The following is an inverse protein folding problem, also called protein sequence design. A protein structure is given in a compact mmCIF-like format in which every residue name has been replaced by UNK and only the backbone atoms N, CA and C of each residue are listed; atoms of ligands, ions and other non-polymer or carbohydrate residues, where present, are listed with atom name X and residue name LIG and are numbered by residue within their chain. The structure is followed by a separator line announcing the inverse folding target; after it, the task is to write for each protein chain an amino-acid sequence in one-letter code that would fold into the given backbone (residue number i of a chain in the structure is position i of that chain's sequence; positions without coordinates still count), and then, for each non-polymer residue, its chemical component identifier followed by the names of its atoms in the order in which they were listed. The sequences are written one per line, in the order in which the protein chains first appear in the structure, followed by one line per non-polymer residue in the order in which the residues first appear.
data_IF_493941425768
#
_entry.id   IF_493941425768
#
_cell.length_a   1.000
_cell.length_b   1.000
_cell.length_c   1.000
_cell.angle_alpha   90.00
_cell.angle_beta   90.00
_cell.angle_gamma   90.00
#
_symmetry.space_group_name_H-M   'P 1'
#
loop_
_entity.id
_entity.type
_entity.pdbx_description
1 polymer ?
#
# COMPACT_ATOMS: atom_id res chain seq x y z
N UNK A 1 -5.95 26.64 -24.65
CA UNK A 1 -4.87 25.84 -24.45
C UNK A 1 -5.88 24.81 -23.87
N UNK A 2 -6.09 23.48 -23.96
CA UNK A 2 -6.93 22.90 -23.59
C UNK A 2 -6.69 21.86 -22.26
N UNK A 3 -7.69 23.13 -20.74
CA UNK A 3 -7.43 22.20 -19.22
C UNK A 3 -6.73 20.86 -19.13
N UNK A 4 -7.64 19.53 -19.43
CA UNK A 4 -7.24 18.68 -19.96
C UNK A 4 -5.81 18.24 -20.08
N UNK A 5 -5.31 18.98 -21.45
CA UNK A 5 -4.19 18.30 -21.42
C UNK A 5 -2.86 18.76 -20.84
N UNK A 6 -3.26 20.29 -20.06
CA UNK A 6 -2.20 20.05 -18.90
C UNK A 6 -2.17 19.56 -17.71
N UNK A 7 -3.18 18.70 -17.36
CA UNK A 7 -3.44 18.05 -16.02
C UNK A 7 -2.78 16.59 -16.45
N UNK A 8 -2.51 16.39 -17.90
CA UNK A 8 -2.26 14.69 -18.19
C UNK A 8 -0.66 14.88 -18.46
N UNK A 9 -0.18 16.12 -19.02
CA UNK A 9 1.29 16.31 -18.76
C UNK A 9 2.09 16.99 -17.66
N UNK A 10 1.03 17.11 -16.60
CA UNK A 10 1.53 17.09 -15.24
C UNK A 10 1.85 15.69 -14.25
N UNK A 11 0.96 14.99 -14.81
CA UNK A 11 1.07 13.71 -14.07
C UNK A 11 2.00 13.03 -15.00
N UNK A 12 2.60 13.33 -15.93
CA UNK A 12 3.40 12.64 -16.26
C UNK A 12 4.37 12.65 -16.16
N UNK A 13 5.24 14.40 -16.48
CA UNK A 13 6.28 15.03 -15.59
C UNK A 13 6.42 14.45 -14.19
N UNK A 14 5.40 14.24 -13.44
CA UNK A 14 5.60 14.14 -11.82
C UNK A 14 5.91 12.50 -11.95
N UNK A 15 5.65 11.50 -12.82
CA UNK A 15 5.77 10.23 -12.94
C UNK A 15 7.53 10.10 -13.37
N UNK A 16 7.72 10.75 -14.43
CA UNK A 16 9.15 10.72 -15.25
C UNK A 16 10.22 11.49 -13.90
N UNK A 17 9.73 12.39 -13.32
CA UNK A 17 10.79 12.56 -12.24
C UNK A 17 10.55 12.30 -11.19
N UNK A 18 9.59 11.10 -10.64
CA UNK A 18 10.08 10.02 -9.76
C UNK A 18 10.42 8.91 -10.22
N UNK A 19 10.23 8.20 -11.34
CA UNK A 19 11.69 7.62 -12.45
C UNK A 19 12.70 7.73 -11.94
N UNK A 20 13.41 9.33 -12.51
CA UNK A 20 14.48 10.22 -12.68
C UNK A 20 14.95 9.79 -10.90
N UNK A 21 14.29 10.01 -10.39
CA UNK A 21 14.71 9.96 -9.05
C UNK A 21 15.49 8.99 -8.03
N UNK A 22 14.19 7.44 -8.47
CA UNK A 22 14.86 6.44 -8.04
C UNK A 22 15.72 5.93 -8.81
N UNK A 23 16.06 6.04 -10.59
CA UNK A 23 17.21 5.38 -11.09
C UNK A 23 18.18 6.10 -10.38
N UNK A 24 18.12 7.59 -10.16
CA UNK A 24 19.61 7.97 -9.75
C UNK A 24 20.10 7.59 -8.51
N UNK A 25 18.89 7.03 -7.64
CA UNK A 25 19.16 7.13 -5.92
C UNK A 25 20.20 5.85 -5.91
N UNK A 26 19.11 4.79 -7.03
CA UNK A 26 19.73 3.38 -7.17
C UNK A 26 20.96 3.60 -7.72
N UNK A 27 21.69 3.92 -8.96
CA UNK A 27 23.03 4.35 -9.49
C UNK A 27 24.10 4.71 -8.78
N UNK A 28 23.41 5.69 -7.72
CA UNK A 28 24.39 6.24 -6.38
C UNK A 28 24.42 5.23 -5.46
N UNK A 29 23.54 4.60 -5.06
CA UNK A 29 23.68 3.69 -3.77
C UNK A 29 24.73 2.50 -4.49
N UNK A 30 24.58 2.13 -5.50
CA UNK A 30 25.41 0.90 -6.44
C UNK A 30 27.05 1.66 -6.40
N UNK A 31 27.07 2.84 -6.58
CA UNK A 31 28.26 3.67 -6.63
C UNK A 31 28.89 3.08 -5.60
N UNK A 32 28.13 3.79 -4.55
CA UNK A 32 28.65 3.74 -2.75
C UNK A 32 29.22 2.50 -2.44
N UNK A 33 28.49 1.82 -2.55
CA UNK A 33 28.81 0.07 -2.20
C UNK A 33 30.09 0.17 -3.09
N UNK A 34 30.30 -0.11 -3.86
CA UNK A 34 31.50 -0.52 -5.05
C UNK A 34 32.54 0.06 -4.40
N UNK A 35 32.37 1.47 -4.04
CA UNK A 35 33.39 2.10 -3.45
C UNK A 35 33.52 1.65 -2.05
N UNK A 36 32.69 1.58 -0.83
CA UNK A 36 33.30 0.75 -0.07
C UNK A 36 33.86 -1.14 -0.02
N UNK A 37 32.89 -1.55 -0.96
CA UNK A 37 33.69 -2.61 -1.16
C UNK A 37 35.20 -2.23 -1.29
N UNK A 38 35.87 -1.99 -2.06
CA UNK A 38 37.08 -1.45 -2.80
C UNK A 38 38.07 -1.24 -1.49
N UNK A 39 37.30 -0.60 -0.61
CA UNK A 39 38.03 0.32 0.96
C UNK A 39 38.21 -0.88 1.51
N UNK A 40 37.08 -1.82 1.67
CA UNK A 40 37.31 -3.00 3.19
C UNK A 40 38.11 -4.32 2.67
N UNK A 41 38.20 -4.44 0.68
CA UNK A 41 39.49 -4.80 0.54
C UNK A 41 40.95 -4.41 0.75
N UNK A 42 40.99 -3.35 0.93
CA UNK A 42 42.71 -1.96 0.91
C UNK A 42 42.46 -2.51 2.48
N UNK A 43 41.74 -2.32 3.06
CA UNK A 43 41.97 -2.51 4.64
C UNK A 43 42.27 -3.77 5.18
N UNK A 44 41.60 -5.23 4.04
CA UNK A 44 41.70 -6.32 4.19
C UNK A 44 43.37 -6.72 3.92
N UNK A 45 43.96 -6.34 2.43
CA UNK A 45 45.32 -6.07 2.08
C UNK A 45 46.39 -5.59 3.25
N UNK A 46 46.03 -4.84 4.22
CA UNK A 46 46.53 -3.87 5.09
C UNK A 46 46.95 -4.88 5.53
N UNK A 47 45.72 -5.54 6.53
CA UNK A 47 45.46 -6.79 7.52
C UNK A 47 46.48 -7.63 6.99
N UNK A 48 46.60 -8.26 5.62
CA UNK A 48 47.37 -9.54 5.82
C UNK A 48 48.99 -8.96 5.86
N UNK A 49 49.24 -7.77 5.26
CA UNK A 49 50.22 -7.25 5.48
C UNK A 49 50.99 -6.95 6.89
N UNK A 50 50.33 -6.84 7.50
CA UNK A 50 50.59 -6.07 9.30
C UNK A 50 50.67 -7.89 9.65
N UNK A 51 50.01 -8.66 8.72
CA UNK A 51 49.96 -10.14 10.28
C UNK A 51 51.33 -10.90 9.83
N UNK A 52 51.64 -10.78 8.35
CA UNK A 52 52.98 -11.18 7.89
C UNK A 52 53.98 -10.51 7.92
N UNK A 53 53.91 -9.25 8.43
CA UNK A 53 55.21 -8.57 8.84
C UNK A 53 55.40 -8.97 10.49
N UNK A 54 53.89 -9.24 11.24
CA UNK A 54 54.17 -9.65 12.59
C UNK A 54 55.24 -10.70 13.03
N UNK A 55 55.08 -11.50 11.90
CA UNK A 55 55.96 -13.16 11.81
C UNK A 55 57.51 -12.94 11.90
N UNK A 56 57.53 -11.84 11.07
CA UNK A 56 59.05 -11.24 11.18
C UNK A 56 59.94 -11.07 12.03
N UNK A 57 58.86 -9.97 12.78
CA UNK A 57 58.91 -9.43 13.84
C UNK A 57 58.73 -9.88 15.30
N UNK A 58 58.79 -10.93 15.26
CA UNK A 58 57.91 -11.45 16.52
C UNK A 58 58.81 -11.33 17.83
N UNK A 59 60.13 -10.88 17.50
CA UNK A 59 60.89 -11.30 18.29
C UNK A 59 61.50 -9.62 18.88
N UNK A 60 61.05 -8.65 18.57
CA UNK A 60 61.09 -7.02 18.42
C UNK A 60 60.08 -6.45 19.33
N UNK A 61 59.99 -6.68 20.73
CA UNK A 61 58.91 -6.26 21.46
C UNK A 61 58.37 -4.46 21.41
N UNK A 62 59.15 -4.06 20.48
CA UNK A 62 58.89 -2.14 20.53
C UNK A 62 57.98 -2.24 19.06
N UNK A 63 57.81 -2.98 18.30
CA UNK A 63 56.74 -2.96 17.49
C UNK A 63 55.32 -3.82 17.44
N UNK A 64 55.38 -4.81 18.70
CA UNK A 64 54.46 -5.85 18.76
C UNK A 64 53.26 -4.61 19.28
N UNK A 65 52.73 -3.47 20.11
CA UNK A 65 51.98 -2.73 20.46
C UNK A 65 51.51 -1.79 19.39
N UNK A 66 52.37 -1.11 18.15
CA UNK A 66 51.83 -1.29 16.74
C UNK A 66 51.05 -1.72 16.02
N UNK A 67 51.65 -3.29 16.11
CA UNK A 67 50.69 -4.36 14.86
C UNK A 67 49.51 -4.54 16.17
N UNK A 68 49.62 -5.09 17.45
CA UNK A 68 48.48 -4.98 17.88
C UNK A 68 47.42 -3.83 17.75
N UNK A 69 47.86 -2.71 18.19
CA UNK A 69 46.62 -1.33 17.55
C UNK A 69 46.39 -1.69 16.61
N UNK A 70 47.19 -1.60 14.95
CA UNK A 70 46.49 -2.28 13.94
C UNK A 70 45.36 -3.34 13.68
N UNK A 71 45.74 -4.52 14.25
CA UNK A 71 45.21 -5.45 13.97
C UNK A 71 43.93 -5.63 14.92
N UNK A 72 43.78 -4.68 15.79
CA UNK A 72 42.44 -4.82 17.15
C UNK A 72 41.60 -3.83 16.43
N UNK A 73 42.15 -2.48 15.79
CA UNK A 73 41.13 -1.68 15.12
C UNK A 73 40.03 -1.86 13.96
N UNK A 74 40.60 -2.99 13.34
CA UNK A 74 40.01 -3.89 12.08
C UNK A 74 39.27 -4.53 11.91
N UNK A 75 38.07 -4.01 11.75
CA UNK A 75 36.57 -4.72 11.96
C UNK A 75 36.25 -5.70 10.76
N UNK A 76 37.19 -6.36 10.15
CA UNK A 76 37.07 -7.23 9.21
C UNK A 76 37.12 -8.45 9.88
N UNK A 77 36.15 -9.19 9.63
CA UNK A 77 35.77 -10.48 10.33
C UNK A 77 36.95 -11.32 8.96
N UNK A 78 38.11 -12.18 9.95
CA UNK A 78 38.89 -12.82 9.11
C UNK A 78 39.02 -14.46 9.64
N UNK A 79 38.74 -14.71 9.00
CA UNK A 79 39.36 -16.50 9.57
C UNK A 79 41.10 -16.59 8.92
N UNK A 80 42.10 -17.23 9.29
CA UNK A 80 43.46 -17.39 8.95
C UNK A 80 42.99 -19.15 9.01
N UNK A 81 43.49 -20.04 8.02
CA UNK A 81 43.91 -21.09 7.47
C UNK A 81 45.05 -21.73 7.48
N UNK A 82 45.29 -23.00 7.75
CA UNK A 82 46.97 -24.33 6.97
C UNK A 82 46.18 -24.40 5.69
N UNK A 83 47.24 -25.17 5.02
CA UNK A 83 46.83 -26.09 3.59
C UNK A 83 45.83 -26.75 3.39
N UNK A 84 45.19 -27.30 4.27
CA UNK A 84 44.31 -28.35 4.84
C UNK A 84 42.97 -28.06 4.99
N UNK A 85 42.95 -26.49 5.13
CA UNK A 85 41.89 -25.27 5.76
C UNK A 85 41.34 -25.70 6.89
N UNK A 86 42.48 -26.03 8.09
CA UNK A 86 42.55 -26.34 9.12
C UNK A 86 42.46 -24.79 10.10
N UNK A 87 41.53 -24.65 10.52
CA UNK A 87 41.64 -23.07 11.18
C UNK A 87 42.44 -22.95 12.59
N UNK A 88 43.25 -22.11 11.92
CA UNK A 88 44.75 -21.94 13.13
C UNK A 88 44.57 -20.13 13.62
N UNK A 89 43.36 -19.76 13.22
CA UNK A 89 43.30 -18.21 14.18
C UNK A 89 42.04 -17.81 13.54
N UNK A 90 41.60 -16.61 14.26
CA UNK A 90 39.82 -15.62 13.32
C UNK A 90 40.30 -14.88 14.55
N UNK A 91 39.74 -13.43 13.62
CA UNK A 91 38.84 -12.25 14.13
C UNK A 91 37.87 -11.93 13.90
N UNK A 92 37.27 -10.95 14.70
CA UNK A 92 36.23 -9.99 14.34
C UNK A 92 34.48 -10.57 13.89
N UNK A 93 35.02 -12.41 14.73
CA UNK A 93 33.61 -13.32 14.74
C UNK A 93 33.03 -13.23 15.59
N UNK A 94 31.44 -13.39 15.70
CA UNK A 94 30.52 -13.24 16.77
C UNK A 94 31.42 -14.02 17.75
N UNK A 95 31.20 -13.16 18.86
CA UNK A 95 31.63 -13.53 20.42
C UNK A 95 30.75 -14.67 21.11
N UNK A 96 29.61 -14.21 20.73
CA UNK A 96 28.49 -15.01 21.51
C UNK A 96 28.69 -16.76 20.95
N UNK A 97 29.34 -17.06 19.78
CA UNK A 97 29.36 -18.54 18.89
C UNK A 97 30.48 -18.34 18.79
N UNK A 98 31.92 -18.11 19.60
CA UNK A 98 33.49 -18.07 19.48
C UNK A 98 33.93 -18.43 21.33
N UNK A 99 33.17 -19.21 21.42
CA UNK A 99 33.87 -19.78 22.92
C UNK A 99 35.47 -19.38 23.08
N UNK A 100 35.64 -18.34 23.56
CA UNK A 100 36.94 -18.20 24.66
C UNK A 100 36.73 -17.83 25.62
N UNK A 101 36.42 -18.48 26.72
CA UNK A 101 36.96 -17.91 27.88
C UNK A 101 38.09 -18.10 28.57
N UNK A 102 38.84 -17.49 29.24
CA UNK A 102 39.91 -17.52 30.04
C UNK A 102 39.62 -17.59 31.14
N UNK A 103 39.04 -18.69 31.88
CA UNK A 103 39.00 -19.06 33.24
C UNK A 103 39.43 -20.67 33.31
N UNK A 104 40.75 -21.23 33.76
CA UNK A 104 41.48 -22.32 33.53
C UNK A 104 40.44 -23.45 34.17
N UNK A 105 40.76 -24.47 33.00
CA UNK A 105 40.38 -26.00 33.19
C UNK A 105 38.98 -26.55 32.65
N UNK A 106 38.55 -26.10 31.71
CA UNK A 106 37.44 -27.01 30.99
C UNK A 106 37.24 -27.44 29.50
N UNK A 107 37.90 -28.45 29.08
CA UNK A 107 37.69 -28.53 27.58
C UNK A 107 37.33 -27.63 26.48
N UNK A 108 37.91 -27.05 25.96
CA UNK A 108 37.41 -26.57 24.79
C UNK A 108 36.92 -27.19 23.65
N UNK A 109 35.05 -26.55 23.61
CA UNK A 109 34.02 -26.58 22.76
C UNK A 109 34.09 -25.38 21.83
N UNK A 110 35.49 -25.39 20.73
CA UNK A 110 35.01 -25.28 19.08
C UNK A 110 33.63 -25.84 18.91
N UNK A 111 32.84 -24.42 18.47
CA UNK A 111 32.03 -25.22 17.33
C UNK A 111 32.16 -25.20 15.87
N UNK A 112 32.82 -26.42 15.73
CA UNK A 112 33.30 -26.12 14.45
C UNK A 112 32.13 -26.41 13.42
N UNK A 113 30.89 -26.25 13.43
CA UNK A 113 29.91 -25.94 12.87
C UNK A 113 30.15 -24.89 12.42
N UNK A 114 29.88 -23.85 13.24
CA UNK A 114 29.84 -22.40 12.92
C UNK A 114 31.17 -21.53 11.85
N UNK A 115 32.40 -22.38 12.69
CA UNK A 115 33.51 -21.73 11.77
C UNK A 115 33.43 -22.54 10.64
N UNK A 116 33.36 -23.60 10.24
CA UNK A 116 33.28 -24.31 8.74
C UNK A 116 32.51 -23.17 7.42
N UNK A 117 30.85 -23.04 8.51
CA UNK A 117 29.41 -22.25 7.70
C UNK A 117 30.30 -20.84 7.52
N UNK A 118 31.34 -20.50 8.43
CA UNK A 118 31.57 -18.95 8.15
C UNK A 118 32.97 -18.74 6.80
N UNK A 119 33.73 -19.66 7.31
CA UNK A 119 34.66 -20.08 5.83
C UNK A 119 34.12 -20.40 4.78
N UNK A 120 33.19 -21.48 4.81
CA UNK A 120 32.54 -21.38 3.42
C UNK A 120 31.61 -20.20 2.92
N UNK A 121 31.51 -18.84 3.34
CA UNK A 121 30.89 -17.90 3.46
C UNK A 121 31.98 -17.14 2.91
N UNK A 122 32.74 -16.98 3.39
CA UNK A 122 34.42 -16.16 2.95
C UNK A 122 34.82 -16.66 2.12
N UNK A 123 34.93 -17.56 1.70
CA UNK A 123 35.20 -18.43 0.25
C UNK A 123 34.05 -18.21 -0.61
N UNK A 124 33.43 -17.92 -0.59
CA UNK A 124 32.49 -17.54 -1.72
C UNK A 124 32.35 -15.98 -1.80
N UNK A 125 32.45 -15.51 -1.08
CA UNK A 125 32.54 -13.84 -1.12
C UNK A 125 33.94 -13.69 -1.99
N UNK A 126 35.00 -13.96 -1.05
CA UNK A 126 36.57 -13.38 -1.58
C UNK A 126 37.47 -14.08 -1.66
N UNK A 127 38.35 -14.34 -2.65
CA UNK A 127 39.41 -15.31 -2.96
C UNK A 127 40.15 -14.94 -1.51
N UNK A 128 41.07 -16.28 -1.15
CA UNK A 128 41.96 -15.98 -0.01
C UNK A 128 43.62 -15.51 -0.30
N UNK A 129 44.31 -14.63 0.42
CA UNK A 129 45.49 -14.23 0.34
C UNK A 129 46.92 -15.09 1.39
N UNK A 130 47.23 -15.52 0.53
CA UNK A 130 48.49 -16.48 1.17
C UNK A 130 49.89 -15.65 1.66
N UNK A 131 49.91 -16.43 2.97
CA UNK A 131 50.75 -15.74 3.77
C UNK A 131 52.20 -16.84 3.90
N UNK A 132 53.42 -16.15 4.29
CA UNK A 132 54.09 -17.57 5.31
C UNK A 132 54.72 -17.30 6.49
N UNK A 133 54.45 -18.33 7.34
CA UNK A 133 54.03 -18.62 8.58
C UNK A 133 56.00 -18.63 9.09
N UNK A 134 56.10 -18.28 10.51
CA UNK A 134 57.35 -18.52 10.84
C UNK A 134 58.10 -20.26 10.51
N UNK A 135 57.42 -21.17 10.39
CA UNK A 135 57.98 -22.14 10.41
C UNK A 135 58.03 -22.34 8.71
N UNK A 136 58.05 -21.64 8.02
CA UNK A 136 58.36 -21.57 6.28
C UNK A 136 56.94 -22.15 5.42
N UNK A 137 55.86 -23.09 6.28
CA UNK A 137 54.30 -23.38 6.00
C UNK A 137 53.83 -21.97 5.18
N UNK A 138 52.54 -22.26 4.35
CA UNK A 138 51.73 -21.47 3.43
C UNK A 138 50.77 -21.39 4.85
N UNK A 139 50.24 -20.17 4.70
CA UNK A 139 48.62 -19.90 5.28
C UNK A 139 48.04 -19.09 5.11
N UNK A 140 46.68 -19.04 4.95
CA UNK A 140 45.54 -18.66 3.22
C UNK A 140 44.86 -17.86 4.85
N UNK A 141 44.73 -16.45 4.24
CA UNK A 141 43.72 -15.48 5.02
C UNK A 141 42.55 -15.29 4.61
N UNK A 142 41.33 -15.55 4.81
CA UNK A 142 39.82 -15.44 4.21
C UNK A 142 39.16 -14.18 4.90
N UNK A 143 38.53 -13.88 4.20
CA UNK A 143 37.50 -12.52 5.05
C UNK A 143 36.09 -12.75 4.64
N UNK A 144 34.96 -12.13 5.46
CA UNK A 144 33.89 -11.51 4.90
C UNK A 144 33.86 -9.80 4.84
N UNK A 145 32.42 -9.55 4.17
CA UNK A 145 32.66 -8.57 3.94
C UNK A 145 31.37 -8.00 5.64
N UNK A 146 31.60 -6.91 5.91
CA UNK A 146 31.69 -6.42 6.47
C UNK A 146 29.75 -6.11 7.03
N UNK A 147 28.95 -6.56 8.62
CA UNK A 147 27.50 -6.34 8.51
C UNK A 147 26.87 -4.85 7.64
N UNK A 148 27.54 -3.79 7.79
CA UNK A 148 27.72 -2.83 7.45
C UNK A 148 27.56 -2.76 5.78
N UNK A 149 28.55 -3.32 5.00
CA UNK A 149 28.67 -3.27 3.56
C UNK A 149 27.28 -4.07 3.29
N UNK A 150 26.90 -5.43 3.72
CA UNK A 150 25.54 -6.25 3.20
C UNK A 150 25.02 -5.06 3.48
N UNK A 151 24.61 -4.17 4.67
CA UNK A 151 23.72 -3.88 4.98
C UNK A 151 23.35 -2.79 3.92
N UNK A 152 24.43 -1.85 3.49
CA UNK A 152 24.52 -1.07 2.29
C UNK A 152 24.14 -1.38 0.74
N UNK A 153 24.28 -3.20 0.67
CA UNK A 153 23.76 -3.32 -0.59
C UNK A 153 22.14 -3.56 -0.70
N UNK A 154 21.79 -3.97 0.43
CA UNK A 154 20.38 -3.98 0.57
C UNK A 154 19.02 -3.03 0.88
N UNK A 155 20.03 -1.82 1.22
CA UNK A 155 19.84 -0.47 1.49
C UNK A 155 18.71 0.23 -0.14
N UNK A 156 19.18 0.41 -1.25
CA UNK A 156 18.45 0.99 -2.20
C UNK A 156 17.03 -0.04 -2.07
N UNK A 157 16.90 -1.15 -2.08
CA UNK A 157 15.51 -2.26 -2.38
C UNK A 157 14.67 -1.52 -1.38
N UNK A 158 14.95 -1.45 -0.02
CA UNK A 158 14.25 -1.50 1.05
C UNK A 158 14.06 -0.06 0.93
N UNK A 159 14.67 0.77 0.76
CA UNK A 159 13.86 2.50 0.20
C UNK A 159 13.42 2.66 -0.86
N UNK A 160 13.47 1.74 -2.23
CA UNK A 160 12.67 1.74 -3.40
C UNK A 160 11.05 1.17 -2.87
N UNK A 161 11.23 -0.09 -1.50
CA UNK A 161 9.98 -0.62 -1.22
C UNK A 161 9.00 0.81 -0.54
N UNK A 162 10.13 0.83 0.35
CA UNK A 162 9.07 2.52 1.22
C UNK A 162 8.63 3.59 0.69
N UNK A 163 9.10 3.71 -1.07
CA UNK A 163 8.60 4.80 -1.99
C UNK A 163 7.62 4.22 -2.46
N UNK A 164 7.23 2.51 -2.75
CA UNK A 164 6.35 1.89 -3.18
C UNK A 164 5.69 2.20 -2.85
N UNK A 165 5.45 1.56 -1.54
CA UNK A 165 4.03 1.64 -0.24
C UNK A 165 3.87 2.85 -0.27
N UNK A 166 4.25 4.12 -0.06
CA UNK A 166 4.14 5.22 -0.35
C UNK A 166 3.23 5.93 -1.33
N UNK A 167 3.54 5.77 -2.46
CA UNK A 167 3.13 6.04 -3.68
C UNK A 167 1.96 4.96 -3.85
N UNK A 168 1.73 3.95 -3.76
CA UNK A 168 0.31 3.19 -3.46
C UNK A 168 -0.33 4.01 -2.86
N UNK A 169 -0.53 4.25 -1.64
CA UNK A 169 -1.08 4.73 -0.59
C UNK A 169 -1.47 6.18 -1.06
N UNK A 170 -0.68 7.02 -1.57
CA UNK A 170 -0.89 8.29 -1.87
C UNK A 170 -2.20 8.08 -3.03
N UNK A 171 -1.72 7.26 -3.96
CA UNK A 171 -2.76 6.94 -5.27
C UNK A 171 -4.00 6.48 -4.36
N UNK A 172 -4.14 6.11 -3.63
CA UNK A 172 -5.33 5.34 -3.12
C UNK A 172 -6.34 6.24 -2.20
N UNK A 173 -5.71 6.92 -1.80
CA UNK A 173 -5.60 8.45 -1.04
C UNK A 173 -6.47 9.26 -2.19
N UNK A 174 -5.67 9.66 -3.00
CA UNK A 174 -5.83 10.80 -4.22
C UNK A 174 -7.29 10.44 -5.10
N UNK A 175 -6.93 8.83 -5.29
CA UNK A 175 -7.98 8.29 -6.11
C UNK A 175 -9.26 8.67 -5.35
N UNK A 176 -9.75 8.11 -3.90
CA UNK A 176 -10.88 8.09 -3.42
C UNK A 176 -11.50 9.61 -3.04
N UNK A 177 -10.42 10.38 -2.59
CA UNK A 177 -10.77 11.84 -2.88
C UNK A 177 -11.07 12.17 -3.73
N UNK A 178 -10.79 12.32 -4.79
CA UNK A 178 -11.20 12.65 -6.40
C UNK A 178 -12.91 12.25 -6.49
N UNK A 179 -12.94 10.92 -6.55
CA UNK A 179 -14.09 10.21 -6.46
C UNK A 179 -15.17 11.03 -6.14
N UNK A 180 -14.97 11.19 -4.92
CA UNK A 180 -15.29 11.90 -3.70
C UNK A 180 -15.73 13.22 -4.02
N UNK A 181 -15.18 13.88 -4.53
CA UNK A 181 -15.16 15.18 -4.92
C UNK A 181 -16.11 14.85 -5.93
N UNK A 182 -16.06 14.47 -7.05
CA UNK A 182 -17.32 14.20 -8.29
C UNK A 182 -18.50 13.66 -7.76
N UNK A 183 -18.75 12.95 -6.91
CA UNK A 183 -20.03 11.80 -6.72
C UNK A 183 -20.53 13.99 -5.68
N UNK A 184 -19.76 13.91 -4.89
CA UNK A 184 -20.58 15.72 -4.59
C UNK A 184 -20.96 16.83 -5.66
N UNK A 185 -20.62 16.76 -6.30
CA UNK A 185 -20.87 17.64 -7.26
C UNK A 185 -22.02 17.37 -8.08
N UNK A 186 -22.22 15.65 -8.05
CA UNK A 186 -23.05 14.99 -8.57
C UNK A 186 -24.32 15.49 -7.79
N UNK A 187 -24.59 14.75 -6.87
CA UNK A 187 -24.96 15.14 -5.69
C UNK A 187 -25.82 16.61 -5.65
N UNK A 188 -24.60 17.95 -5.75
CA UNK A 188 -25.18 19.00 -5.78
C UNK A 188 -25.97 19.41 -7.10
N UNK A 189 -25.71 18.80 -8.51
CA UNK A 189 -26.53 19.42 -9.28
C UNK A 189 -27.58 18.79 -9.07
N UNK A 190 -28.51 17.53 -8.47
CA UNK A 190 -29.58 16.97 -8.87
C UNK A 190 -30.18 17.49 -7.70
N UNK A 191 -29.52 18.23 -6.54
CA UNK A 191 -30.43 19.27 -6.01
C UNK A 191 -30.48 20.50 -6.11
N UNK A 192 -29.97 21.07 -7.07
CA UNK A 192 -29.77 22.22 -7.85
C UNK A 192 -31.23 21.98 -8.56
N UNK A 193 -30.72 21.16 -9.68
CA UNK A 193 -31.88 21.20 -10.45
C UNK A 193 -33.02 20.78 -10.09
N UNK A 194 -33.09 19.82 -9.07
CA UNK A 194 -34.61 19.78 -8.21
C UNK A 194 -35.82 21.04 -8.13
N UNK A 195 -34.67 21.60 -7.10
CA UNK A 195 -35.23 23.36 -7.14
C UNK A 195 -35.69 24.36 -7.79
N UNK A 196 -34.69 24.15 -9.05
CA UNK A 196 -34.80 24.64 -10.58
C UNK A 196 -36.23 23.72 -11.17
N UNK A 197 -36.69 23.02 -11.05
CA UNK A 197 -37.68 21.67 -11.73
C UNK A 197 -39.24 22.12 -10.58
N UNK A 198 -38.76 22.65 -9.12
CA UNK A 198 -39.89 22.55 -8.63
C UNK A 198 -40.88 24.06 -9.01
N UNK A 199 -40.46 24.95 -9.40
CA UNK A 199 -40.92 26.32 -9.46
C UNK A 199 -41.88 26.51 -10.86
N UNK A 200 -41.28 25.56 -12.12
CA UNK A 200 -42.16 25.90 -13.40
C UNK A 200 -43.17 24.34 -12.95
N UNK A 201 -42.97 23.57 -12.01
CA UNK A 201 -43.84 22.42 -11.76
C UNK A 201 -44.98 22.81 -10.75
N UNK A 202 -44.98 24.22 -10.50
CA UNK A 202 -45.95 24.61 -9.16
C UNK A 202 -46.62 25.28 -10.31
N UNK A 203 -46.18 26.10 -11.14
CA UNK A 203 -46.46 26.84 -12.27
C UNK A 203 -47.63 26.31 -13.01
N UNK A 204 -46.59 24.66 -13.85
CA UNK A 204 -48.10 24.14 -14.46
C UNK A 204 -49.19 23.99 -13.61
N UNK A 205 -48.92 23.14 -11.97
CA UNK A 205 -50.42 22.74 -11.53
C UNK A 205 -51.09 24.17 -11.44
N UNK A 206 -50.71 25.06 -11.06
CA UNK A 206 -51.48 26.28 -10.86
C UNK A 206 -52.46 27.26 -12.21
N UNK A 207 -51.53 26.34 -12.92
CA UNK A 207 -52.34 26.65 -15.03
C UNK A 207 -53.51 25.75 -14.85
N UNK A 208 -53.49 24.08 -14.47
CA UNK A 208 -54.22 23.27 -14.79
C UNK A 208 -55.68 23.72 -14.08
N UNK A 209 -55.13 24.10 -12.50
CA UNK A 209 -56.26 24.42 -11.85
C UNK A 209 -57.07 25.60 -12.30
N UNK A 210 -56.52 26.65 -12.80
CA UNK A 210 -57.26 27.96 -13.61
C UNK A 210 -58.01 27.49 -14.97
N UNK A 211 -57.67 26.33 -15.04
CA UNK A 211 -58.01 25.44 -16.15
C UNK A 211 -59.06 24.59 -16.31
N UNK A 212 -59.75 24.51 -14.87
CA UNK A 212 -60.71 23.46 -14.37
C UNK A 212 -61.71 24.66 -14.31
N UNK A 213 -61.15 26.07 -13.58
CA UNK A 213 -61.99 26.85 -13.07
C UNK A 213 -63.01 27.42 -13.63
N UNK A 214 -61.71 27.78 -14.82
CA UNK A 214 -62.38 28.62 -16.25
C UNK A 214 -63.53 28.19 -17.41
N UNK A 215 -62.71 26.72 -17.22
CA UNK A 215 -63.19 25.97 -18.62
C UNK A 215 -64.72 25.18 -17.93
N UNK A 216 -65.34 25.10 -16.51
CA UNK A 216 -66.01 23.77 -15.90
C UNK A 216 -65.42 22.69 -16.36
N UNK A 217 -63.93 22.08 -16.44
CA UNK A 217 -63.25 20.82 -17.09
C UNK A 217 -62.88 19.93 -15.58
N UNK A 218 -63.81 20.43 -14.61
CA UNK A 218 -62.98 19.54 -13.56
C UNK A 218 -63.80 17.78 -13.30
N UNK A 219 -64.27 17.64 -14.64
CA UNK A 219 -64.88 15.80 -15.01
C UNK A 219 -64.08 15.40 -16.22
N UNK A 220 -62.70 16.81 -16.99
CA UNK A 220 -62.30 16.28 -18.05
C UNK A 220 -61.33 14.74 -17.78
N UNK A 221 -61.15 14.00 -18.84
CA UNK A 221 -60.24 13.15 -18.29
C UNK A 221 -58.91 13.38 -18.80
N UNK A 222 -59.07 14.39 -19.79
CA UNK A 222 -57.58 14.41 -20.36
C UNK A 222 -57.03 15.84 -19.30
N UNK A 223 -57.57 16.24 -18.34
CA UNK A 223 -57.25 17.57 -17.39
C UNK A 223 -56.98 16.72 -16.41
N UNK A 224 -57.21 15.46 -15.99
CA UNK A 224 -56.63 14.34 -14.92
C UNK A 224 -55.50 13.53 -15.52
N UNK A 225 -55.92 13.64 -16.53
CA UNK A 225 -53.79 13.18 -16.90
C UNK A 225 -52.94 13.58 -16.76
N UNK A 226 -53.29 15.04 -16.87
CA UNK A 226 -52.28 16.11 -17.61
C UNK A 226 -52.40 16.24 -15.68
N UNK A 227 -52.67 16.25 -14.64
CA UNK A 227 -52.62 16.74 -13.05
C UNK A 227 -52.07 15.31 -12.56
N UNK A 228 -52.06 13.78 -13.10
CA UNK A 228 -51.32 12.39 -13.06
C UNK A 228 -49.93 12.76 -13.19
N UNK A 229 -49.47 13.27 -14.59
CA UNK A 229 -48.01 13.73 -15.24
C UNK A 229 -48.04 14.83 -13.99
N UNK A 230 -48.18 15.67 -14.18
CA UNK A 230 -47.57 16.98 -13.01
C UNK A 230 -47.03 16.31 -11.29
N UNK A 231 -47.94 15.68 -11.21
CA UNK A 231 -48.15 15.20 -9.72
C UNK A 231 -46.68 14.39 -10.13
N UNK A 232 -46.43 13.02 -10.89
CA UNK A 232 -45.82 12.16 -10.85
C UNK A 232 -44.09 13.11 -11.14
N UNK A 233 -43.99 14.81 -11.78
CA UNK A 233 -42.91 15.26 -12.04
C UNK A 233 -42.76 15.85 -10.79
N UNK A 234 -43.38 16.31 -9.85
CA UNK A 234 -43.48 16.60 -8.50
C UNK A 234 -42.84 15.83 -7.84
N UNK A 235 -42.87 14.16 -7.72
CA UNK A 235 -42.71 13.11 -7.26
C UNK A 235 -41.16 12.97 -7.18
N UNK A 236 -40.88 13.03 -8.70
CA UNK A 236 -39.48 12.86 -9.03
C UNK A 236 -38.52 14.20 -8.43
N UNK A 237 -39.11 15.18 -8.96
CA UNK A 237 -38.19 16.34 -8.10
C UNK A 237 -37.72 16.55 -6.69
N UNK A 238 -38.93 15.63 -5.83
CA UNK A 238 -38.89 15.65 -4.45
C UNK A 238 -37.89 14.53 -4.18
N UNK A 239 -37.56 13.30 -5.14
CA UNK A 239 -36.53 12.64 -5.04
C UNK A 239 -35.49 12.98 -5.49
N UNK A 240 -35.24 13.57 -5.82
CA UNK A 240 -33.79 14.19 -6.47
C UNK A 240 -33.20 15.39 -5.39
N UNK A 241 -34.32 16.38 -5.00
CA UNK A 241 -33.88 17.20 -3.90
C UNK A 241 -33.37 16.45 -2.55
N UNK A 242 -33.79 15.00 -2.40
CA UNK A 242 -33.45 14.03 -1.33
C UNK A 242 -32.10 13.42 -1.45
N UNK A 243 -31.60 13.74 -2.43
CA UNK A 243 -30.52 12.72 -3.27
C UNK A 243 -28.89 13.20 -1.88
N UNK A 244 -28.25 12.38 -1.75
CA UNK A 244 -27.32 12.75 -0.76
C UNK A 244 -27.69 13.32 0.64
N UNK A 245 -29.02 13.38 0.96
CA UNK A 245 -29.41 13.87 2.87
C UNK A 245 -29.36 12.49 3.60
N UNK A 246 -29.24 12.55 4.67
CA UNK A 246 -29.69 10.78 5.78
C UNK A 246 -30.70 10.50 5.18
N UNK A 247 -30.99 9.45 4.94
CA UNK A 247 -32.55 8.92 5.19
C UNK A 247 -32.92 9.48 6.26
N UNK A 248 -34.42 9.69 6.39
CA UNK A 248 -35.02 9.23 7.33
C UNK A 248 -35.62 8.15 7.55
N UNK A 249 -35.37 7.64 8.61
CA UNK A 249 -36.17 6.05 8.40
C UNK A 249 -37.25 5.95 10.43
N UNK A 250 -38.57 5.56 10.12
CA UNK A 250 -39.58 5.75 11.03
C UNK A 250 -39.81 3.98 10.71
N UNK A 251 -40.83 3.64 12.11
CA UNK A 251 -40.77 2.31 12.09
C UNK A 251 -42.45 1.97 12.00
N UNK A 252 -42.31 1.09 10.69
CA UNK A 252 -43.25 0.81 9.84
C UNK A 252 -43.25 -1.08 9.79
N UNK A 253 -44.75 -1.47 9.85
CA UNK A 253 -45.30 -2.70 9.14
C UNK A 253 -44.60 -2.91 7.81
N UNK A 254 -43.83 -3.72 7.98
CA UNK A 254 -43.25 -4.04 6.26
C UNK A 254 -44.26 -4.30 4.71
N UNK A 255 -45.25 -5.42 5.69
CA UNK A 255 -46.22 -5.92 5.21
C UNK A 255 -47.03 -4.77 4.55
N UNK A 256 -47.61 -3.77 5.41
CA UNK A 256 -48.30 -2.81 4.83
C UNK A 256 -48.38 -1.83 3.51
N UNK A 257 -46.86 -1.33 3.72
CA UNK A 257 -45.70 -0.98 2.97
C UNK A 257 -45.66 -1.14 1.68
N UNK A 258 -45.67 -2.96 1.55
CA UNK A 258 -45.48 -3.23 0.07
C UNK A 258 -47.24 -3.69 -0.29
N UNK A 259 -47.92 -4.03 0.64
CA UNK A 259 -49.45 -4.12 0.20
C UNK A 259 -49.87 -3.42 -0.37
N UNK A 260 -49.80 -1.60 0.27
CA UNK A 260 -49.73 -0.22 -0.45
C UNK A 260 -49.05 0.18 -1.78
N UNK A 261 -48.09 -0.41 -1.67
CA UNK A 261 -47.18 -0.16 -2.97
C UNK A 261 -47.51 -1.30 -4.14
N UNK A 262 -48.29 -2.32 -4.17
CA UNK A 262 -48.79 -3.85 -5.01
C UNK A 262 -50.00 -3.11 -4.95
N UNK A 263 -50.97 -2.39 -4.68
CA UNK A 263 -52.02 -1.62 -4.54
C UNK A 263 -51.87 -1.38 -6.14
N UNK A 264 -51.33 0.37 -5.72
CA UNK A 264 -50.97 1.32 -6.21
C UNK A 264 -50.86 0.70 -7.62
N UNK A 265 -49.61 -0.61 -7.78
CA UNK A 265 -49.18 -0.71 -8.55
C UNK A 265 -49.47 -1.72 -10.02
N UNK A 266 -50.53 -2.32 -8.92
CA UNK A 266 -51.58 -3.46 -9.91
C UNK A 266 -52.58 -2.56 -10.50
N UNK A 267 -52.97 -1.43 -10.49
CA UNK A 267 -53.77 -0.40 -11.16
C UNK A 267 -52.58 0.10 -12.39
N UNK A 268 -51.61 -0.15 -13.04
CA UNK A 268 -50.70 0.52 -13.56
C UNK A 268 -50.54 -0.58 -14.77
N UNK A 269 -50.54 -1.96 -14.18
CA UNK A 269 -50.22 -3.37 -14.96
C UNK A 269 -51.34 -3.76 -15.41
N UNK A 270 -50.80 -5.02 -16.67
CA UNK A 270 -51.99 -5.83 -17.13
C UNK A 270 -52.58 -6.56 -16.12
N UNK A 271 -53.85 -6.74 -16.23
CA UNK A 271 -54.77 -7.16 -15.78
C UNK A 271 -54.55 -9.09 -15.65
N UNK A 272 -53.44 -9.44 -16.41
CA UNK A 272 -52.78 -10.38 -16.51
C UNK A 272 -51.32 -10.78 -15.34
N UNK A 273 -51.24 -9.88 -14.80
CA UNK A 273 -50.38 -10.14 -14.07
C UNK A 273 -50.76 -10.34 -12.40
N UNK A 274 -50.50 -11.21 -12.12
CA UNK A 274 -51.71 -11.91 -10.65
C UNK A 274 -50.25 -11.83 -9.58
N UNK A 275 -50.54 -10.31 -8.47
CA UNK A 275 -49.60 -10.33 -7.71
C UNK A 275 -50.22 -11.45 -6.31
N UNK A 276 -49.38 -11.85 -5.73
CA UNK A 276 -49.29 -12.71 -4.78
C UNK A 276 -48.21 -11.90 -3.19
N UNK A 277 -48.78 -11.73 -2.35
CA UNK A 277 -48.10 -11.03 -1.18
C UNK A 277 -47.78 -12.11 -0.07
N UNK A 278 -46.72 -12.95 0.10
CA UNK A 278 -46.37 -13.74 0.74
C UNK A 278 -45.29 -13.41 2.09
N UNK A 279 -45.89 -13.69 2.88
CA UNK A 279 -44.85 -13.05 4.41
C UNK A 279 -45.70 -12.81 5.61
N UNK A 280 -45.23 -12.66 7.12
CA UNK A 280 -45.50 -12.35 7.79
C UNK A 280 -46.19 -10.53 8.49
N UNK A 281 -47.48 -10.60 8.87
CA UNK A 281 -48.08 -9.42 8.59
C UNK A 281 -47.45 -8.16 9.88
N UNK A 282 -46.67 -9.01 10.58
CA UNK A 282 -46.32 -7.84 11.56
C UNK A 282 -45.06 -7.39 11.54
N UNK A 283 -44.27 -8.00 10.74
CA UNK A 283 -42.89 -7.23 10.97
C UNK A 283 -42.53 -6.08 11.03
N UNK A 284 -41.91 -5.63 11.85
CA UNK A 284 -41.84 -3.93 12.01
C UNK A 284 -39.81 -4.00 11.53
N UNK A 285 -39.65 -2.66 10.55
CA UNK A 285 -38.70 -2.20 10.31
C UNK A 285 -38.55 -0.87 10.24
N UNK A 286 -37.27 -0.17 10.29
CA UNK A 286 -37.08 1.26 10.19
C UNK A 286 -36.98 1.28 8.79
N UNK A 287 -37.70 1.90 8.20
CA UNK A 287 -37.98 2.14 6.69
C UNK A 287 -37.85 3.49 6.55
N UNK A 288 -37.41 3.89 4.94
CA UNK A 288 -37.81 5.36 4.76
C UNK A 288 -38.82 4.69 3.32
N UNK A 289 -40.05 4.80 3.45
CA UNK A 289 -41.15 4.51 2.19
C UNK A 289 -40.67 4.81 1.12
N UNK A 290 -40.50 6.37 0.91
CA UNK A 290 -40.52 6.57 -0.68
C UNK A 290 -39.03 5.48 -1.17
N UNK A 291 -38.30 5.33 -0.17
CA UNK A 291 -36.94 4.72 -1.28
C UNK A 291 -37.08 3.04 -1.30
N UNK A 292 -37.65 2.43 -0.19
CA UNK A 292 -38.51 0.81 0.02
C UNK A 292 -39.40 0.93 -1.26
N UNK A 293 -40.45 1.93 -1.30
CA UNK A 293 -41.08 2.00 -2.70
C UNK A 293 -40.23 1.58 -3.83
N UNK A 294 -39.47 2.49 -3.96
CA UNK A 294 -38.64 2.23 -5.33
C UNK A 294 -38.04 1.68 -5.80
N UNK A 295 -37.15 1.32 -4.67
CA UNK A 295 -36.53 -0.33 -4.68
C UNK A 295 -37.70 -1.45 -5.09
N UNK A 296 -38.79 -1.61 -4.47
CA UNK A 296 -40.09 -2.40 -4.92
C UNK A 296 -40.42 -2.11 -6.28
N UNK A 297 -40.35 -0.79 -6.85
CA UNK A 297 -41.20 -0.83 -8.31
C UNK A 297 -39.73 -1.33 -9.21
N UNK A 298 -38.54 -0.82 -9.01
CA UNK A 298 -37.69 -1.39 -9.58
C UNK A 298 -37.51 -3.05 -9.76
N UNK A 299 -37.93 -3.46 -8.79
CA UNK A 299 -38.12 -5.26 -8.60
C UNK A 299 -39.45 -5.39 -9.39
N UNK A 300 -40.21 -5.34 -9.78
CA UNK A 300 -41.24 -5.65 -10.09
C UNK A 300 -41.50 -5.14 -11.42
N UNK A 301 -40.87 -4.25 -12.06
CA UNK A 301 -40.73 -3.77 -13.36
C UNK A 301 -39.77 -4.65 -14.12
N UNK A 302 -39.25 -5.42 -13.11
CA UNK A 302 -37.89 -6.28 -14.18
C UNK A 302 -38.05 -7.84 -13.75
N UNK A 303 -39.11 -7.97 -13.15
CA UNK A 303 -39.99 -9.37 -13.19
C UNK A 303 -40.96 -9.52 -13.88
#
# INVERSE_FOLDING_TARGET
MNPYEKKRRWKFFLLVFAIVIGAASVFYSDFFVKKMEREERLQFELYVKVTEQSFDMYDDDRYTGMIDLIRTNNKLPVIMTDANDEIIGYQGLDSTKTYYNVDDNKVENYDPQYFARQLRIMKKQHPRIPITGLDGKRWYIYHKDTPTLTQLRYFPYIQLGVIALFLLTAYVAFSSARKAEQDQVWVGMAKETAHQLGTPISSLMAWVELIKSRFNAEEDPLIAEMENDIKRLEIITDRFSKIGSKPIVEDHVVHTVISNFVEYFRLRTSDKIIFQIIGDDQVRALLNVPLFDWVTENLLKNA
#
